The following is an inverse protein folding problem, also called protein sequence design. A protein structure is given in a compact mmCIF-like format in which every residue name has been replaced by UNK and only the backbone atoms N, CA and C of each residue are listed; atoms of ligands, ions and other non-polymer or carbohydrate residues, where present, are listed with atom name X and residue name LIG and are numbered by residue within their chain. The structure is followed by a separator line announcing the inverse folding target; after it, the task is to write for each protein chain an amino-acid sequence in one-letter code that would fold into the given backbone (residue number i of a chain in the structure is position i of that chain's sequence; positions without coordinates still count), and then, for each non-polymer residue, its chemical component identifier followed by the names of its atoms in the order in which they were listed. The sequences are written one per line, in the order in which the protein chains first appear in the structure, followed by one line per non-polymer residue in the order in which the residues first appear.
data_IF_121319399900
#
_entry.id   IF_121319399900
#
_cell.length_a   1.000
_cell.length_b   1.000
_cell.length_c   1.000
_cell.angle_alpha   90.00
_cell.angle_beta   90.00
_cell.angle_gamma   90.00
#
_symmetry.space_group_name_H-M   'P 1'
#
loop_
_entity.id
_entity.type
_entity.pdbx_description
1 polymer ?
#
# COMPACT_ATOMS: atom_id res chain seq x y z
N UNK A 1 2.20 -4.55 22.19
CA UNK A 1 2.97 -3.49 22.09
C UNK A 1 3.91 -3.79 20.75
N UNK A 2 4.15 -2.51 20.33
CA UNK A 2 4.81 -2.99 18.76
C UNK A 2 5.58 -1.23 19.05
N UNK A 3 7.37 -1.36 18.83
CA UNK A 3 7.93 -0.51 18.20
C UNK A 3 8.60 -0.47 17.04
N UNK A 4 8.22 1.00 16.37
CA UNK A 4 9.23 0.42 15.20
C UNK A 4 9.27 2.03 14.21
N UNK A 5 11.21 2.68 13.62
CA UNK A 5 10.81 3.51 13.70
C UNK A 5 10.66 4.54 14.57
N UNK A 6 10.77 4.55 15.83
CA UNK A 6 10.50 6.05 16.52
C UNK A 6 8.76 6.37 17.11
N UNK A 7 8.21 4.75 16.56
CA UNK A 7 7.01 4.95 17.25
C UNK A 7 6.23 3.87 17.78
N UNK A 8 6.01 3.96 19.21
CA UNK A 8 5.90 3.09 20.38
C UNK A 8 3.91 3.10 20.26
N UNK A 9 3.08 1.42 20.26
CA UNK A 9 2.41 1.88 20.39
C UNK A 9 1.45 0.86 21.24
N UNK A 10 0.30 1.03 22.03
CA UNK A 10 0.04 0.53 23.08
C UNK A 10 -1.42 0.22 22.26
N UNK A 11 -1.92 -0.75 22.33
CA UNK A 11 -3.24 -0.97 22.34
C UNK A 11 -3.76 -0.70 23.66
N UNK A 12 -5.24 -0.27 23.70
CA UNK A 12 -5.90 -0.25 24.97
C UNK A 12 -7.31 -0.41 25.13
N UNK A 13 -8.13 -0.77 23.86
CA UNK A 13 -9.08 -1.69 23.43
C UNK A 13 -9.34 -1.69 22.28
N UNK A 14 -10.16 -2.68 22.10
CA UNK A 14 -10.64 -3.22 20.96
C UNK A 14 -12.55 -3.34 20.60
N UNK A 15 -12.88 -3.15 19.99
CA UNK A 15 -14.41 -3.42 19.71
C UNK A 15 -14.84 -3.58 18.24
N UNK A 16 -14.75 -4.75 17.90
CA UNK A 16 -15.03 -5.15 16.46
C UNK A 16 -14.06 -4.06 15.66
N UNK A 17 -14.33 -3.62 15.11
CA UNK A 17 -13.41 -2.72 13.83
C UNK A 17 -12.66 -0.98 14.34
N UNK A 18 -12.70 -0.84 15.37
CA UNK A 18 -12.71 0.21 16.13
C UNK A 18 -11.64 -0.47 17.06
N UNK A 19 -10.70 0.80 16.98
CA UNK A 19 -8.84 0.49 17.48
C UNK A 19 -8.68 1.34 18.45
N UNK A 20 -8.75 1.46 20.02
CA UNK A 20 -8.17 2.57 20.81
C UNK A 20 -6.57 2.12 21.25
N UNK A 21 -5.86 3.02 21.07
CA UNK A 21 -4.36 3.29 21.21
C UNK A 21 -3.83 4.31 21.79
N UNK A 22 -2.49 3.82 22.87
CA UNK A 22 -1.76 5.08 23.08
C UNK A 22 -0.66 5.20 22.35
N UNK A 23 -0.40 5.95 21.22
CA UNK A 23 1.02 6.38 20.67
C UNK A 23 2.03 6.99 20.84
N UNK A 24 3.24 6.74 21.04
CA UNK A 24 4.10 7.45 21.49
C UNK A 24 4.93 7.94 20.75
N UNK A 25 5.34 8.96 20.28
CA UNK A 25 5.96 9.20 18.78
C UNK A 25 7.35 10.06 19.49
N UNK A 26 8.61 9.44 18.69
CA UNK A 26 9.78 9.73 19.54
C UNK A 26 10.44 11.58 18.13
N UNK A 27 10.63 12.43 18.65
CA UNK A 27 11.60 13.21 17.33
C UNK A 27 11.99 12.29 16.21
N UNK A 28 11.55 12.96 14.92
CA UNK A 28 12.00 12.39 13.94
C UNK A 28 13.65 12.71 13.76
N UNK A 29 14.25 11.93 13.34
CA UNK A 29 15.76 12.01 13.24
C UNK A 29 16.00 12.01 11.45
N UNK A 30 15.64 12.50 10.83
CA UNK A 30 15.92 12.20 9.26
C UNK A 30 15.87 13.68 8.23
N UNK A 31 15.59 13.19 7.26
CA UNK A 31 15.35 14.75 6.50
C UNK A 31 13.79 14.44 6.24
N UNK A 32 12.61 15.70 6.09
CA UNK A 32 11.66 15.29 5.57
C UNK A 32 11.31 14.11 4.64
N UNK A 33 9.89 13.57 4.86
CA UNK A 33 9.33 12.83 3.97
C UNK A 33 9.00 13.05 2.95
N UNK A 34 9.52 12.35 1.44
CA UNK A 34 9.19 12.77 0.10
C UNK A 34 7.63 12.52 0.11
N UNK A 35 6.91 11.38 0.55
CA UNK A 35 5.56 11.13 0.23
C UNK A 35 4.81 11.37 1.77
N UNK A 36 3.44 10.87 1.56
CA UNK A 36 2.84 10.81 2.59
C UNK A 36 1.39 9.50 2.25
N UNK A 37 1.39 8.91 3.78
CA UNK A 37 0.19 7.88 3.78
C UNK A 37 -0.62 8.18 3.61
N UNK A 38 -2.15 7.64 2.63
CA UNK A 38 -3.39 8.14 3.03
C UNK A 38 -4.35 6.70 3.38
N UNK A 39 -4.28 6.34 4.38
CA UNK A 39 -5.22 4.98 4.61
C UNK A 39 -6.78 5.29 4.94
N UNK A 40 -7.26 4.08 4.25
CA UNK A 40 -9.22 4.20 4.31
C UNK A 40 -9.04 3.65 5.57
N UNK A 41 -9.35 4.64 6.63
CA UNK A 41 -9.51 4.23 8.13
C UNK A 41 -10.35 5.55 8.39
N UNK A 42 -11.25 5.95 9.80
CA UNK A 42 -11.33 6.91 10.32
C UNK A 42 -10.99 6.84 11.36
N UNK A 43 -9.85 7.98 11.60
CA UNK A 43 -9.10 8.01 12.37
C UNK A 43 -9.53 9.46 13.33
N UNK A 44 -9.48 9.25 14.32
CA UNK A 44 -9.41 10.81 15.70
C UNK A 44 -8.31 10.36 16.43
N UNK A 45 -7.67 11.39 16.88
CA UNK A 45 -6.41 11.61 17.50
C UNK A 45 -6.29 12.77 18.09
N UNK A 46 -6.00 12.74 19.18
CA UNK A 46 -5.93 14.09 20.26
C UNK A 46 -4.47 14.09 20.82
N UNK A 47 -3.39 14.98 20.74
CA UNK A 47 -2.39 15.32 21.80
C UNK A 47 -2.28 14.87 22.97
N UNK A 48 -1.73 14.26 23.88
CA UNK A 48 -2.18 14.07 25.14
C UNK A 48 -0.76 14.86 26.50
N UNK A 49 0.23 14.55 25.73
CA UNK A 49 1.56 15.53 25.94
C UNK A 49 2.50 15.52 24.96
N UNK A 50 3.59 16.55 24.78
CA UNK A 50 4.65 16.98 24.20
C UNK A 50 4.08 18.13 23.39
N UNK A 51 5.12 18.67 22.40
CA UNK A 51 5.19 20.03 21.90
C UNK A 51 5.54 19.23 20.33
N UNK A 52 5.27 20.44 19.21
CA UNK A 52 5.98 20.12 18.31
C UNK A 52 5.49 21.19 16.89
N UNK A 53 5.34 20.77 16.15
CA UNK A 53 4.79 21.27 14.58
C UNK A 53 4.77 19.70 13.64
N UNK A 54 3.72 19.82 12.60
CA UNK A 54 3.22 18.99 12.35
C UNK A 54 2.52 19.36 10.40
N UNK A 55 2.56 18.75 9.67
CA UNK A 55 1.52 19.29 8.53
C UNK A 55 -0.01 18.50 7.98
N UNK A 56 -1.08 18.79 8.18
CA UNK A 56 -1.97 18.26 7.80
C UNK A 56 -1.96 18.29 6.28
N UNK A 57 -2.35 17.29 5.66
CA UNK A 57 -2.94 16.96 4.23
C UNK A 57 -3.96 16.26 4.07
N UNK A 58 -4.93 17.19 2.99
CA UNK A 58 -5.23 16.99 2.38
C UNK A 58 -5.79 16.28 0.56
N UNK A 59 -6.13 15.08 0.08
CA UNK A 59 -5.47 14.98 -1.53
C UNK A 59 -6.82 14.50 -2.13
N UNK A 60 -6.68 15.09 -3.03
CA UNK A 60 -7.90 14.85 -4.13
C UNK A 60 -7.39 14.07 -5.50
N UNK A 61 -7.84 13.46 -6.16
CA UNK A 61 -6.78 12.29 -6.98
C UNK A 61 -6.48 13.48 -8.18
N UNK A 62 -5.33 13.26 -8.85
CA UNK A 62 -4.81 13.90 -9.29
C UNK A 62 -3.64 15.39 -9.43
N UNK A 63 -3.88 15.80 -7.94
CA UNK A 63 -3.27 16.81 -7.71
C UNK A 63 -2.84 16.67 -6.43
N UNK A 64 -1.38 17.51 -6.69
CA UNK A 64 -0.49 17.67 -5.28
C UNK A 64 -1.43 18.09 -3.86
N UNK A 65 -0.94 17.13 -2.75
CA UNK A 65 -1.94 17.27 -1.69
C UNK A 65 -2.14 18.67 -0.90
N UNK A 66 -3.22 19.00 -1.10
CA UNK A 66 -3.28 20.32 0.00
C UNK A 66 -2.74 20.32 1.37
N UNK A 67 -1.82 21.19 1.72
CA UNK A 67 -1.31 20.77 2.59
C UNK A 67 -1.60 22.47 4.13
N UNK A 68 -1.53 22.23 5.31
CA UNK A 68 -1.72 22.87 6.12
C UNK A 68 -0.58 23.04 7.34
N UNK A 69 -0.47 24.13 8.29
CA UNK A 69 0.13 24.03 9.49
C UNK A 69 -0.85 23.47 10.80
N UNK A 70 -0.29 22.39 11.62
CA UNK A 70 -1.09 21.59 12.52
C UNK A 70 0.22 21.71 13.96
N UNK A 71 0.16 23.04 14.38
CA UNK A 71 0.73 22.94 15.55
C UNK A 71 0.49 21.90 16.62
N UNK A 72 1.30 20.89 17.14
CA UNK A 72 1.29 20.63 18.25
C UNK A 72 1.43 20.11 19.90
N UNK A 73 0.12 20.18 20.17
CA UNK A 73 -0.08 21.05 21.73
C UNK A 73 -0.83 19.80 22.37
N UNK A 74 -0.99 19.33 23.97
CA UNK A 74 -2.37 18.96 24.48
C UNK A 74 -3.08 19.46 24.02
N UNK A 75 -3.69 18.97 23.72
CA UNK A 75 -5.79 19.54 23.44
C UNK A 75 -5.59 19.38 22.41
N UNK A 76 -4.91 19.35 20.70
CA UNK A 76 -4.94 19.65 20.03
C UNK A 76 -5.37 17.98 18.77
N UNK A 77 -6.22 18.41 18.37
CA UNK A 77 -7.06 16.89 17.30
C UNK A 77 -6.90 17.25 16.32
N UNK A 78 -6.75 15.75 15.47
CA UNK A 78 -6.32 15.55 14.30
C UNK A 78 -7.62 14.83 14.29
N UNK A 79 -8.47 14.82 12.91
CA UNK A 79 -8.65 13.70 12.04
C UNK A 79 -8.59 13.42 10.56
N UNK A 80 -8.57 11.66 10.73
CA UNK A 80 -7.88 11.53 9.51
C UNK A 80 -9.50 10.62 8.82
N UNK A 81 -9.00 10.64 7.10
CA UNK A 81 -9.76 9.51 6.87
C UNK A 81 -9.21 8.95 5.50
N UNK A 82 -9.54 8.69 4.30
CA UNK A 82 -8.71 8.03 3.13
C UNK A 82 -8.18 9.30 2.09
N UNK A 83 -8.71 10.72 2.87
CA UNK A 83 -8.56 11.82 2.11
C UNK A 83 -7.95 12.49 2.96
N UNK A 84 -7.37 12.71 4.05
CA UNK A 84 -6.81 13.00 5.34
C UNK A 84 -5.73 12.30 5.68
N UNK A 85 -4.59 12.77 5.93
CA UNK A 85 -3.51 12.42 6.66
C UNK A 85 -2.35 13.74 7.48
N UNK A 86 -1.49 13.13 7.95
CA UNK A 86 -0.76 13.85 8.78
C UNK A 86 1.37 13.74 8.40
N UNK A 87 1.84 14.47 8.53
CA UNK A 87 3.15 14.28 8.53
C UNK A 87 3.71 15.11 9.94
N UNK A 88 4.61 14.51 10.48
CA UNK A 88 5.32 15.15 11.86
C UNK A 88 6.57 15.94 11.56
N UNK A 89 6.46 17.36 11.56
CA UNK A 89 8.22 17.71 10.99
C UNK A 89 8.93 17.91 12.01
N UNK A 90 8.51 18.48 13.10
CA UNK A 90 9.47 18.60 14.73
C UNK A 90 8.62 18.25 16.00
N UNK A 91 9.42 17.69 16.74
CA UNK A 91 9.00 17.88 18.50
C UNK A 91 9.93 18.31 19.27
N UNK A 92 9.42 18.62 20.12
CA UNK A 92 10.47 19.58 20.98
C UNK A 92 10.73 18.21 22.31
N UNK A 93 10.04 17.16 22.44
CA UNK A 93 10.28 16.05 23.33
C UNK A 93 9.03 14.95 22.57
N UNK A 94 9.12 13.63 23.12
CA UNK A 94 8.31 12.54 22.87
C UNK A 94 6.85 13.13 22.67
N UNK A 95 6.22 12.64 21.58
CA UNK A 95 4.73 13.23 21.63
C UNK A 95 3.80 11.76 22.40
N UNK A 96 2.82 11.92 22.90
CA UNK A 96 1.98 11.17 23.56
C UNK A 96 0.37 11.29 22.80
N UNK A 97 -0.04 10.77 22.10
CA UNK A 97 -1.27 10.62 21.16
C UNK A 97 -2.49 9.66 21.84
N UNK A 98 -3.42 9.52 21.83
CA UNK A 98 -4.48 8.88 22.36
C UNK A 98 -5.19 8.68 20.79
N UNK A 99 -5.32 7.59 20.17
CA UNK A 99 -5.83 7.25 18.76
C UNK A 99 -6.79 6.43 19.03
N UNK A 100 -8.09 6.64 18.38
CA UNK A 100 -9.14 5.73 17.99
C UNK A 100 -9.22 5.33 16.28
N UNK A 101 -9.10 4.25 16.02
CA UNK A 101 -9.57 3.85 14.53
C UNK A 101 -10.54 2.90 14.26
N UNK A 102 -10.91 3.20 13.73
CA UNK A 102 -12.42 2.36 12.37
C UNK A 102 -11.95 2.11 11.41
N UNK A 103 -11.92 0.97 10.96
CA UNK A 103 -11.79 0.64 9.74
C UNK A 103 -13.24 -0.05 8.98
N UNK A 104 -13.24 0.45 7.77
CA UNK A 104 -14.53 -0.28 7.00
C UNK A 104 -14.39 -1.73 6.92
N UNK A 105 -15.33 -2.18 6.60
CA UNK A 105 -15.28 -3.75 6.25
C UNK A 105 -14.52 -4.12 4.99
N UNK A 106 -14.39 -2.99 4.01
CA UNK A 106 -13.39 -3.52 2.63
C UNK A 106 -13.08 -2.50 2.72
N UNK A 107 -11.67 -2.28 3.46
CA UNK A 107 -10.97 -0.93 3.55
C UNK A 107 -10.12 -0.88 2.18
N UNK A 108 -10.21 0.08 1.17
CA UNK A 108 -9.20 0.17 0.17
C UNK A 108 -7.84 0.16 0.57
N UNK A 109 -7.29 -0.34 -0.68
CA UNK A 109 -5.56 0.16 -0.57
C UNK A 109 -4.87 1.79 0.32
N UNK A 110 -4.01 1.13 1.15
CA UNK A 110 -3.37 2.86 1.77
C UNK A 110 -2.32 3.45 0.16
N UNK A 111 -2.74 4.27 -0.06
CA UNK A 111 -2.01 5.09 -1.18
C UNK A 111 -0.54 5.88 -0.94
N UNK A 112 0.31 5.64 -1.28
CA UNK A 112 1.54 6.54 -0.87
C UNK A 112 1.62 7.49 -1.87
N UNK A 113 1.55 8.79 -1.54
CA UNK A 113 1.48 9.96 -2.64
C UNK A 113 2.56 11.38 -2.44
N UNK A 114 3.26 10.96 -3.52
CA UNK A 114 4.17 12.28 -3.67
C UNK A 114 3.77 13.51 -3.09
N UNK A 115 4.27 14.31 -2.15
CA UNK A 115 3.69 15.72 -1.59
C UNK A 115 3.89 16.28 -3.19
N UNK A 116 5.09 16.77 -3.90
CA UNK A 116 5.17 17.55 -4.61
C UNK A 116 4.44 17.10 -5.83
N UNK A 117 3.87 16.28 -6.74
CA UNK A 117 3.11 16.13 -7.44
C UNK A 117 1.99 15.53 -7.57
N UNK A 118 1.40 14.71 -6.19
CA UNK A 118 0.79 14.44 -6.25
C UNK A 118 0.45 12.56 -6.94
N UNK A 119 1.80 12.61 -7.73
CA UNK A 119 1.39 10.91 -7.86
C UNK A 119 1.29 9.97 -7.00
N UNK A 120 1.08 8.91 -7.35
CA UNK A 120 0.75 7.73 -6.28
C UNK A 120 2.26 6.54 -6.67
N UNK A 121 3.14 7.19 -5.78
CA UNK A 121 4.18 6.58 -5.44
C UNK A 121 4.34 4.95 -4.99
N UNK A 122 3.01 4.34 -4.62
CA UNK A 122 2.89 3.10 -3.87
C UNK A 122 2.05 2.73 -3.14
N UNK A 123 0.98 1.76 -3.80
CA UNK A 123 -0.41 1.17 -3.06
C UNK A 123 0.03 -0.17 -2.21
N UNK A 124 -0.58 -0.26 -0.88
CA UNK A 124 -0.23 -1.38 0.18
C UNK A 124 -1.51 -1.86 0.31
N UNK A 125 -1.75 -2.99 0.60
CA UNK A 125 -3.10 -3.96 0.84
C UNK A 125 -3.72 -3.28 2.37
N UNK A 126 -4.50 -2.89 2.41
CA UNK A 126 -5.08 -2.49 3.61
C UNK A 126 -5.46 -3.79 4.65
N UNK A 127 -5.80 -5.03 3.94
CA UNK A 127 -5.71 -6.31 4.35
C UNK A 127 -4.20 -6.99 4.94
N UNK A 128 -4.16 -6.76 6.21
CA UNK A 128 -3.40 -7.76 6.69
C UNK A 128 -2.97 -9.13 6.24
N UNK A 129 -3.77 -9.93 5.70
CA UNK A 129 -3.96 -11.01 5.40
C UNK A 129 -2.93 -11.21 3.80
N UNK A 130 -3.34 -9.84 2.51
CA UNK A 130 -2.84 -9.58 2.04
C UNK A 130 -1.67 -9.04 1.62
N UNK A 131 -1.23 -8.46 3.09
CA UNK A 131 0.25 -8.01 2.88
C UNK A 131 0.47 -9.31 3.29
N UNK A 132 0.58 -9.96 3.92
CA UNK A 132 1.03 -11.09 4.54
C UNK A 132 1.94 -11.89 2.99
N UNK A 133 1.01 -12.23 2.18
CA UNK A 133 1.12 -12.88 0.76
C UNK A 133 1.70 -12.10 0.20
N UNK A 134 1.63 -10.61 -0.19
CA UNK A 134 2.61 -9.17 -0.64
C UNK A 134 4.23 -9.82 -0.11
N UNK A 135 4.55 -9.84 1.14
CA UNK A 135 5.87 -10.45 1.69
C UNK A 135 6.31 -11.47 1.19
N UNK A 136 5.20 -12.92 1.34
CA UNK A 136 5.71 -14.02 0.58
C UNK A 136 5.44 -14.07 -0.84
N UNK A 137 5.04 -13.33 -1.35
CA UNK A 137 5.36 -13.52 -2.80
C UNK A 137 6.67 -12.85 -2.93
N UNK A 138 7.26 -11.66 -2.40
CA UNK A 138 8.54 -10.68 -2.23
C UNK A 138 9.50 -11.69 -2.18
N UNK A 139 9.08 -12.53 -1.05
CA UNK A 139 9.88 -13.13 -0.43
C UNK A 139 10.78 -14.34 -1.11
N UNK A 140 9.67 -15.30 -1.64
CA UNK A 140 9.94 -15.95 -2.40
C UNK A 140 10.65 -15.96 -3.95
N UNK A 141 10.00 -14.59 -4.44
CA UNK A 141 11.57 -14.19 -5.53
C UNK A 141 12.47 -13.70 -5.09
N UNK A 142 12.70 -13.68 -4.20
CA UNK A 142 14.14 -13.22 -3.46
C UNK A 142 14.76 -14.40 -3.44
N UNK A 143 14.13 -15.44 -2.93
CA UNK A 143 14.80 -16.75 -3.21
C UNK A 143 14.91 -17.50 -4.13
N UNK A 144 14.73 -17.14 -5.15
CA UNK A 144 14.45 -17.65 -6.30
C UNK A 144 13.71 -18.60 -6.61
N UNK A 145 12.73 -19.29 -5.76
CA UNK A 145 11.80 -20.29 -5.10
C UNK A 145 11.02 -20.21 -7.01
N UNK A 146 11.65 -21.06 -7.63
CA UNK A 146 10.67 -21.40 -9.10
C UNK A 146 9.64 -22.49 -9.24
N UNK A 147 9.67 -23.59 -8.04
CA UNK A 147 8.68 -24.15 -7.47
C UNK A 147 7.17 -23.76 -7.26
N UNK A 148 7.41 -22.28 -6.17
CA UNK A 148 6.56 -21.45 -6.18
C UNK A 148 5.43 -21.42 -7.56
N UNK A 149 6.11 -21.03 -8.53
CA UNK A 149 5.28 -20.36 -9.70
C UNK A 149 3.96 -20.48 -9.92
N UNK A 150 3.70 -21.75 -10.05
CA UNK A 150 2.61 -22.30 -10.06
C UNK A 150 1.41 -21.75 -9.01
N UNK A 151 1.79 -21.34 -8.13
CA UNK A 151 0.92 -21.23 -6.72
C UNK A 151 0.80 -19.54 -6.87
N UNK A 152 1.53 -18.85 -6.96
CA UNK A 152 1.70 -17.54 -7.44
C UNK A 152 0.84 -16.99 -8.62
N UNK A 153 1.07 -17.66 -10.11
CA UNK A 153 0.24 -17.63 -10.95
C UNK A 153 -1.27 -17.94 -10.77
N UNK A 154 -1.58 -19.04 -10.01
CA UNK A 154 -2.92 -19.40 -9.44
C UNK A 154 -3.44 -18.10 -8.48
N UNK A 155 -2.60 -17.62 -7.68
CA UNK A 155 -2.91 -16.24 -7.18
C UNK A 155 -3.25 -15.81 -7.66
N UNK A 156 -2.34 -14.91 -8.33
CA UNK A 156 -2.51 -13.50 -9.68
C UNK A 156 -4.02 -13.43 -10.42
N UNK A 157 -4.31 -14.76 -11.04
CA UNK A 157 -5.30 -15.07 -11.48
C UNK A 157 -6.69 -14.73 -10.74
N UNK A 158 -6.64 -15.34 -9.50
CA UNK A 158 -7.41 -15.47 -8.20
C UNK A 158 -9.00 -14.32 -8.14
N UNK A 159 -9.55 -13.83 -6.99
CA UNK A 159 -10.24 -12.83 -6.74
C UNK A 159 -10.08 -12.07 -5.53
N UNK A 160 -9.02 -12.14 -5.41
CA UNK A 160 -7.81 -11.23 -4.08
C UNK A 160 -7.66 -10.14 -4.06
N UNK A 161 -7.23 -9.22 -3.18
CA UNK A 161 -6.69 -7.56 -3.44
C UNK A 161 -5.85 -7.37 -4.18
N UNK A 162 -5.89 -6.58 -5.02
CA UNK A 162 -5.18 -6.45 -6.39
C UNK A 162 -3.73 -6.12 -6.51
N UNK A 163 -3.63 -5.47 -5.68
CA UNK A 163 -2.28 -4.97 -5.09
C UNK A 163 -1.60 -6.80 -4.36
N UNK A 164 -1.81 -7.50 -3.89
CA UNK A 164 -0.83 -9.04 -3.92
C UNK A 164 -1.13 -9.46 -5.36
N UNK A 165 -2.24 -9.91 -6.40
CA UNK A 165 -2.58 -10.26 -7.30
C UNK A 165 -1.65 -9.97 -7.97
N UNK A 166 -0.91 -8.38 -8.39
CA UNK A 166 -0.15 -7.78 -8.85
C UNK A 166 1.28 -7.97 -8.73
N UNK A 167 1.45 -8.05 -7.59
CA UNK A 167 2.77 -8.69 -6.74
C UNK A 167 3.50 -10.33 -7.08
N UNK A 168 2.21 -10.95 -6.83
CA UNK A 168 2.27 -12.47 -6.80
C UNK A 168 2.54 -12.26 -9.25
N UNK A 169 2.10 -11.67 -9.65
CA UNK A 169 2.35 -11.85 -10.87
C UNK A 169 3.59 -11.42 -11.39
N UNK A 170 3.92 -10.32 -10.72
CA UNK A 170 5.78 -9.95 -10.88
C UNK A 170 6.31 -10.93 -10.44
N UNK A 171 6.33 -11.71 -9.58
CA UNK A 171 7.25 -12.35 -9.04
C UNK A 171 7.28 -13.69 -9.77
N UNK A 172 5.73 -14.20 -10.21
CA UNK A 172 6.05 -15.73 -11.12
C UNK A 172 6.74 -15.03 -12.44
N UNK A 173 6.45 -13.65 -13.21
CA UNK A 173 7.12 -13.49 -14.42
C UNK A 173 8.62 -13.60 -14.26
N UNK A 174 8.98 -13.09 -13.04
CA UNK A 174 10.46 -12.96 -12.89
C UNK A 174 10.94 -14.41 -12.55
N UNK A 175 10.27 -15.04 -11.60
CA UNK A 175 11.11 -16.87 -12.00
C UNK A 175 10.65 -17.50 -12.84
N UNK A 176 9.20 -17.73 -13.93
CA UNK A 176 9.42 -18.27 -14.74
C UNK A 176 8.50 -17.88 -15.78
N UNK A 177 9.64 -16.59 -16.69
CA UNK A 177 9.08 -15.64 -17.76
C UNK A 177 7.75 -16.47 -18.67
N UNK A 178 7.63 -18.16 -18.84
CA UNK A 178 6.57 -18.56 -20.05
C UNK A 178 5.08 -18.84 -18.86
N UNK A 179 5.31 -19.28 -17.80
CA UNK A 179 4.05 -19.43 -16.79
C UNK A 179 3.49 -18.28 -16.25
N UNK A 180 4.64 -16.98 -16.09
CA UNK A 180 4.12 -16.07 -15.80
C UNK A 180 3.49 -15.24 -16.71
N UNK A 181 3.80 -14.97 -17.83
CA UNK A 181 3.18 -14.49 -19.28
C UNK A 181 1.92 -15.04 -19.60
N UNK A 182 1.86 -15.97 -19.29
CA UNK A 182 0.95 -17.01 -19.54
C UNK A 182 -0.27 -16.82 -18.49
N UNK A 183 -0.38 -16.38 -17.29
CA UNK A 183 -0.86 -15.64 -16.07
C UNK A 183 -1.51 -14.22 -16.72
N UNK A 184 -0.56 -13.55 -17.41
CA UNK A 184 -0.90 -12.33 -17.38
C UNK A 184 -1.48 -12.09 -18.77
N UNK A 185 -1.54 -12.97 -19.62
CA UNK A 185 -2.31 -12.96 -20.68
C UNK A 185 -3.63 -13.38 -20.20
N UNK A 186 -4.17 -14.18 -19.67
CA UNK A 186 -5.20 -14.84 -18.73
C UNK A 186 -6.03 -13.50 -18.23
N UNK A 187 -4.94 -12.57 -17.53
CA UNK A 187 -5.40 -11.66 -16.43
C UNK A 187 -6.24 -10.23 -17.32
N UNK A 188 -5.11 -10.30 -18.62
CA UNK A 188 -5.70 -9.34 -19.67
C UNK A 188 -6.72 -9.85 -20.31
N UNK A 189 -7.21 -10.56 -20.47
CA UNK A 189 -8.05 -10.96 -21.49
C UNK A 189 -9.32 -11.04 -20.72
N UNK A 190 -9.51 -10.81 -19.43
CA UNK A 190 -10.89 -10.61 -18.36
C UNK A 190 -11.46 -9.25 -18.44
N UNK A 191 -12.39 -9.37 -19.06
CA UNK A 191 -12.99 -7.48 -19.31
C UNK A 191 -13.28 -6.73 -17.97
N UNK A 192 -14.01 -7.65 -16.92
CA UNK A 192 -14.47 -7.30 -15.56
C UNK A 192 -13.47 -7.23 -14.23
N UNK A 193 -11.74 -7.40 -15.02
CA UNK A 193 -11.06 -7.75 -13.96
C UNK A 193 -10.19 -6.07 -13.57
N UNK A 194 -10.40 -5.91 -12.49
CA UNK A 194 -9.89 -4.54 -12.10
C UNK A 194 -8.36 -4.19 -12.69
N UNK A 195 -7.94 -4.99 -12.49
CA UNK A 195 -6.59 -5.23 -13.12
C UNK A 195 -5.54 -5.38 -14.48
N UNK A 196 -7.19 -5.88 -15.23
CA UNK A 196 -6.97 -5.83 -16.43
C UNK A 196 -6.23 -5.30 -17.52
N UNK A 197 -6.42 -3.92 -16.74
CA UNK A 197 -6.11 -2.73 -17.82
C UNK A 197 -4.61 -2.50 -17.77
N UNK A 198 -4.14 -2.49 -16.73
CA UNK A 198 -2.63 -2.46 -16.43
C UNK A 198 -1.80 -3.80 -16.90
N UNK A 199 -2.51 -4.94 -16.85
CA UNK A 199 -1.93 -6.17 -16.91
C UNK A 199 -1.96 -5.85 -18.81
N UNK A 200 -2.98 -5.44 -19.55
CA UNK A 200 -2.66 -5.32 -21.30
C UNK A 200 -1.69 -4.29 -21.10
N UNK A 201 -1.22 -3.32 -20.90
CA UNK A 201 -0.08 -2.35 -21.03
C UNK A 201 1.07 -3.12 -20.30
N UNK A 202 1.33 -3.84 -19.68
CA UNK A 202 2.07 -4.51 -19.24
C UNK A 202 2.78 -6.36 -20.54
N UNK A 203 1.33 -6.33 -21.06
CA UNK A 203 1.59 -7.49 -21.67
C UNK A 203 2.20 -6.45 -23.21
N UNK A 204 1.87 -5.43 -23.61
CA UNK A 204 2.01 -4.69 -24.85
C UNK A 204 3.52 -3.99 -24.72
N UNK A 205 3.92 -3.87 -23.55
CA UNK A 205 5.35 -3.11 -23.09
C UNK A 205 6.33 -4.53 -23.81
N UNK A 206 5.75 -5.60 -23.06
CA UNK A 206 6.21 -6.98 -22.92
C UNK A 206 6.89 -7.28 -24.35
N UNK A 207 5.80 -7.41 -25.07
CA UNK A 207 5.71 -8.12 -26.55
C UNK A 207 6.40 -6.90 -27.43
N UNK A 208 6.53 -5.74 -27.18
CA UNK A 208 7.09 -4.51 -27.84
C UNK A 208 9.09 -4.96 -27.41
N UNK A 209 9.02 -5.16 -26.41
CA UNK A 209 10.69 -5.58 -25.80
C UNK A 209 11.15 -6.21 -25.86
N UNK A 210 10.49 -7.76 -26.25
CA UNK A 210 11.01 -9.17 -26.06
C UNK A 210 9.48 -10.01 -27.29
N UNK A 211 10.53 -9.17 -28.57
CA UNK A 211 9.20 -9.90 -29.79
C UNK A 211 9.12 -11.72 -29.85
N UNK A 212 10.21 -12.67 -28.94
CA UNK A 212 9.79 -13.84 -28.92
C UNK A 212 8.43 -14.15 -27.71
N UNK A 213 8.10 -13.30 -26.82
CA UNK A 213 6.57 -13.15 -26.52
C UNK A 213 5.50 -13.16 -26.72
N UNK A 214 5.94 -12.35 -28.01
CA UNK A 214 4.67 -12.19 -29.27
C UNK A 214 4.41 -13.70 -29.98
N UNK A 215 5.62 -14.17 -29.95
CA UNK A 215 5.40 -16.12 -30.21
C UNK A 215 4.67 -16.73 -29.89
N UNK A 216 4.73 -16.46 -28.78
CA UNK A 216 3.66 -17.48 -27.33
C UNK A 216 2.26 -16.84 -26.70
N UNK A 217 2.35 -15.39 -27.22
CA UNK A 217 0.55 -15.18 -27.21
C UNK A 217 0.18 -15.85 -28.46
N UNK A 218 0.76 -15.98 -29.71
CA UNK A 218 0.08 -16.52 -30.75
C UNK A 218 -0.05 -18.18 -30.27
N UNK A 219 0.90 -18.56 -29.88
CA UNK A 219 0.57 -20.83 -29.39
C UNK A 219 -0.27 -20.44 -28.60
N UNK A 220 -0.65 -19.69 -27.70
CA UNK A 220 -1.28 -20.05 -26.31
C UNK A 220 -3.30 -19.47 -26.83
N UNK A 221 -3.16 -18.38 -27.73
CA UNK A 221 -4.42 -18.65 -28.18
C UNK A 221 -4.54 -19.18 -29.26
N UNK A 222 -4.13 -20.20 -29.70
CA UNK A 222 -4.29 -21.53 -30.65
C UNK A 222 -4.54 -22.58 -29.67
N UNK A 223 -4.38 -22.55 -28.43
CA UNK A 223 -4.47 -23.63 -27.58
C UNK A 223 -6.01 -23.13 -26.48
N UNK A 224 -6.13 -22.41 -26.75
CA UNK A 224 -7.60 -21.99 -26.03
C UNK A 224 -9.08 -22.10 -27.26
#
# INVERSE_FOLDING_TARGET
HSHSGGVGTIQLHRVGRGTLSLIVIEPPSGPPARTIAFTDCERHEIVLAGTGSAVAYAFEANEPPCSRPLPLRPGTRFNGDKNHSRAILALDAPLVLLRLVREPEHPAPTRQVEIATGSIAHRASASPAEGRVELAAALLGAMAREDAVPALAAYACGQMGEGARWQALRNALALDTRAGFEALCRIADRLDDPIAGEARALRESLCTTYPQLANLEDELCLAS
#
